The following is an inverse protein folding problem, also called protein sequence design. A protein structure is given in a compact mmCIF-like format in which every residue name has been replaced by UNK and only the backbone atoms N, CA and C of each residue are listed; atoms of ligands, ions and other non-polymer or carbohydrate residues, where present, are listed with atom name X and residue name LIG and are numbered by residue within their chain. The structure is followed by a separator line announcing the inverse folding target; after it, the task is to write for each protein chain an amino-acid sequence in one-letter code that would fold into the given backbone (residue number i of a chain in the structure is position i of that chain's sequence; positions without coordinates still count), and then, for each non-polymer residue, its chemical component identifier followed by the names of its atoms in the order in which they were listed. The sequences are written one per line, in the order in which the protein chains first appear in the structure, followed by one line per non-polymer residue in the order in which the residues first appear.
data_IF_441036723699
#
_entry.id   IF_441036723699
#
_cell.length_a   1.000
_cell.length_b   1.000
_cell.length_c   1.000
_cell.angle_alpha   90.00
_cell.angle_beta   90.00
_cell.angle_gamma   90.00
#
_symmetry.space_group_name_H-M   'P 1'
#
loop_
_entity.id
_entity.type
_entity.pdbx_description
1 polymer ?
#
# COMPACT_ATOMS: atom_id res chain seq x y z
N UNK A 1 5.68 1.48 -4.94
CA UNK A 1 4.78 0.22 -4.55
C UNK A 1 5.74 -0.88 -3.84
N UNK A 2 7.11 -1.16 -4.89
CA UNK A 2 8.18 -2.18 -4.47
C UNK A 2 8.47 -1.81 -2.61
N UNK A 3 9.09 -0.81 -2.70
CA UNK A 3 9.17 -0.07 -1.29
C UNK A 3 8.14 -0.19 -0.54
N UNK A 4 7.04 0.19 -0.93
CA UNK A 4 6.22 -0.38 0.43
C UNK A 4 5.62 -1.51 0.47
N UNK A 5 6.05 -2.55 -0.16
CA UNK A 5 6.07 -3.95 0.00
C UNK A 5 6.79 -4.30 1.10
N UNK A 6 7.78 -4.07 0.89
CA UNK A 6 8.87 -4.44 1.77
C UNK A 6 8.96 -3.86 2.91
N UNK A 7 8.80 -2.36 2.79
CA UNK A 7 8.46 -2.08 4.18
C UNK A 7 7.67 -2.41 5.45
N UNK A 8 6.25 -2.74 4.37
CA UNK A 8 5.06 -3.18 4.91
C UNK A 8 5.07 -4.54 5.59
N UNK A 9 6.14 -5.53 4.80
CA UNK A 9 6.35 -6.88 4.92
C UNK A 9 6.80 -6.44 6.57
N UNK A 10 8.28 -6.23 6.23
CA UNK A 10 8.72 -5.74 7.99
C UNK A 10 8.33 -4.59 8.98
N UNK A 11 7.36 -4.48 8.72
CA UNK A 11 6.67 -3.72 9.92
C UNK A 11 5.13 -4.64 9.83
N UNK A 12 4.59 -5.49 9.08
CA UNK A 12 4.10 -6.39 9.85
C UNK A 12 4.56 -7.70 10.83
N UNK A 13 5.81 -8.18 10.31
CA UNK A 13 6.41 -9.13 11.01
C UNK A 13 6.60 -8.38 12.59
N UNK A 14 7.10 -7.15 12.76
CA UNK A 14 7.63 -6.68 13.45
C UNK A 14 6.33 -6.19 14.70
N UNK A 15 5.15 -6.36 13.74
CA UNK A 15 3.88 -6.35 14.53
C UNK A 15 3.34 -7.96 15.22
N UNK A 16 3.81 -8.63 14.61
CA UNK A 16 3.21 -10.07 15.45
C UNK A 16 4.37 -10.13 15.95
N UNK A 17 5.24 -9.62 16.26
CA UNK A 17 6.50 -10.38 17.14
C UNK A 17 5.90 -10.45 18.32
N UNK A 18 6.67 -11.56 19.29
CA UNK A 18 6.00 -11.47 20.66
C UNK A 18 6.70 -10.76 21.42
N UNK A 19 7.99 -9.98 20.91
CA UNK A 19 9.28 -8.44 21.78
C UNK A 19 8.20 -7.59 21.83
N UNK A 20 7.55 -7.07 22.64
CA UNK A 20 6.82 -5.71 22.71
C UNK A 20 7.89 -4.90 22.23
N UNK A 21 8.47 -4.71 22.43
CA UNK A 21 10.29 -3.55 22.20
C UNK A 21 9.93 -3.30 19.87
N UNK A 22 9.74 -4.37 19.76
CA UNK A 22 9.55 -4.70 18.26
C UNK A 22 7.92 -3.90 17.77
N UNK A 23 7.08 -4.68 18.90
CA UNK A 23 5.79 -5.01 18.46
C UNK A 23 5.10 -3.47 18.40
N UNK A 24 5.55 -2.97 19.74
CA UNK A 24 5.23 -1.70 20.04
C UNK A 24 5.09 -0.15 18.64
N UNK A 25 6.29 -0.06 18.67
CA UNK A 25 6.79 0.99 17.53
C UNK A 25 6.02 0.75 16.32
N UNK A 26 6.02 -0.42 15.73
CA UNK A 26 5.80 -0.65 14.83
C UNK A 26 4.23 -0.31 14.80
N UNK A 27 3.31 -1.03 15.66
CA UNK A 27 2.00 -0.71 15.78
C UNK A 27 1.83 1.32 15.89
N UNK A 28 2.79 1.48 16.48
CA UNK A 28 2.16 3.66 16.89
C UNK A 28 2.43 4.05 15.44
N UNK A 29 3.70 3.47 14.84
CA UNK A 29 3.95 3.64 12.89
C UNK A 29 2.44 3.52 12.54
N UNK A 30 2.25 2.85 12.50
CA UNK A 30 0.66 1.89 11.45
C UNK A 30 -0.33 2.68 12.09
N UNK A 31 -0.72 3.20 13.05
CA UNK A 31 -2.16 3.68 13.46
C UNK A 31 -1.83 5.07 13.20
N UNK A 32 -0.59 5.62 13.63
CA UNK A 32 -0.72 7.18 13.07
C UNK A 32 -0.17 7.33 12.15
N UNK A 33 0.17 6.67 10.81
CA UNK A 33 0.21 6.81 9.86
C UNK A 33 -1.19 6.58 8.90
N UNK A 34 -1.62 5.62 9.24
CA UNK A 34 -3.43 5.14 8.56
C UNK A 34 -4.33 6.28 9.61
N UNK A 35 -3.65 6.76 10.33
CA UNK A 35 -5.07 7.80 10.97
C UNK A 35 -4.64 9.15 11.06
N UNK A 36 -4.05 9.63 9.91
CA UNK A 36 -4.15 10.76 9.53
C UNK A 36 -3.80 11.07 7.77
N UNK A 37 -4.22 12.15 7.29
CA UNK A 37 -4.44 12.00 5.68
C UNK A 37 -2.94 12.48 5.74
N UNK A 38 -2.89 11.56 4.09
CA UNK A 38 -1.56 11.15 3.14
C UNK A 38 -1.36 13.22 2.97
N UNK A 39 -2.02 13.78 2.59
CA UNK A 39 -1.46 15.26 2.09
C UNK A 39 -0.87 16.03 3.13
N UNK A 40 -1.69 15.55 4.46
CA UNK A 40 -0.77 16.25 5.85
C UNK A 40 0.87 15.53 6.00
N UNK A 41 0.68 14.24 5.66
CA UNK A 41 2.44 14.13 6.14
C UNK A 41 2.63 14.21 5.17
N UNK A 42 2.87 14.67 3.41
CA UNK A 42 3.37 15.28 2.47
C UNK A 42 3.67 16.72 3.29
N UNK A 43 3.09 18.00 3.46
CA UNK A 43 3.39 19.18 4.17
C UNK A 43 4.26 18.95 5.09
N UNK A 44 3.96 17.48 6.16
CA UNK A 44 4.86 17.68 7.47
C UNK A 44 6.40 17.30 7.00
N UNK A 45 6.56 16.57 6.08
CA UNK A 45 8.32 16.12 5.96
C UNK A 45 8.39 17.10 4.84
N UNK A 46 7.66 17.83 3.88
CA UNK A 46 8.26 18.26 2.73
C UNK A 46 8.56 20.29 3.88
N UNK A 47 8.00 20.16 4.88
CA UNK A 47 8.01 21.68 5.47
C UNK A 47 9.06 21.56 6.66
N UNK A 48 9.03 20.86 7.42
CA UNK A 48 8.92 20.14 8.75
C UNK A 48 10.47 19.87 8.64
N UNK A 49 10.77 19.13 7.59
CA UNK A 49 12.38 18.46 7.78
C UNK A 49 12.95 19.24 7.11
N UNK A 50 13.88 20.49 6.70
CA UNK A 50 14.59 21.72 5.96
C UNK A 50 14.38 22.19 7.45
N UNK A 51 13.35 22.61 8.35
CA UNK A 51 13.58 23.46 9.97
C UNK A 51 14.17 22.47 10.77
N UNK A 52 13.91 21.50 10.88
CA UNK A 52 14.50 20.11 11.08
C UNK A 52 15.96 20.69 11.38
N UNK A 53 16.22 20.20 10.05
CA UNK A 53 17.64 20.22 9.57
C UNK A 53 18.53 21.51 9.66
N UNK A 54 17.93 22.94 9.60
CA UNK A 54 18.38 24.08 9.99
C UNK A 54 18.82 24.04 11.55
N UNK A 55 17.88 23.31 12.46
CA UNK A 55 18.22 23.24 13.84
C UNK A 55 19.23 22.62 14.20
N UNK A 56 19.59 21.46 13.54
CA UNK A 56 20.36 20.39 13.77
C UNK A 56 21.72 20.97 12.97
N UNK A 57 22.03 22.26 12.14
CA UNK A 57 22.98 22.71 11.07
C UNK A 57 23.30 21.82 10.36
N UNK A 58 22.72 20.95 9.86
CA UNK A 58 22.37 19.90 8.77
C UNK A 58 21.60 20.25 7.20
N UNK A 59 22.01 20.09 6.34
CA UNK A 59 21.30 19.89 4.80
C UNK A 59 20.84 18.68 4.74
N UNK A 60 21.09 17.80 4.94
CA UNK A 60 20.85 15.93 5.13
C UNK A 60 19.31 16.25 5.34
N UNK A 61 18.57 16.96 6.19
CA UNK A 61 16.97 17.10 5.58
C UNK A 61 16.69 18.24 4.63
N UNK A 62 16.88 18.73 3.82
CA UNK A 62 16.43 18.75 2.37
C UNK A 62 16.60 18.47 1.55
N UNK A 63 15.15 17.54 1.32
CA UNK A 63 15.02 16.30 0.42
C UNK A 63 14.33 17.56 -0.55
N UNK A 64 14.93 17.11 -1.77
CA UNK A 64 14.41 17.40 -3.68
C UNK A 64 12.90 16.90 -3.13
N UNK A 65 11.92 17.14 -3.91
CA UNK A 65 10.14 17.09 -3.98
C UNK A 65 10.13 15.35 -4.28
N UNK A 66 10.66 15.14 -5.16
CA UNK A 66 10.39 13.54 -6.00
C UNK A 66 10.66 12.75 -4.57
N UNK A 67 12.05 12.76 -3.65
CA UNK A 67 11.95 11.71 -2.75
C UNK A 67 11.26 12.14 -1.88
N UNK A 68 10.87 13.36 -1.25
CA UNK A 68 9.68 13.62 -0.83
C UNK A 68 8.44 12.72 -0.89
N UNK A 69 7.93 12.71 -2.25
CA UNK A 69 6.83 12.25 -2.71
C UNK A 69 6.92 10.66 -2.29
N UNK A 70 8.07 10.26 -2.85
CA UNK A 70 8.61 8.61 -3.14
C UNK A 70 8.83 8.30 -1.32
N UNK A 71 9.07 8.89 -0.75
CA UNK A 71 9.17 8.55 0.94
C UNK A 71 7.78 8.47 1.76
N UNK A 72 6.82 10.08 1.55
CA UNK A 72 5.51 9.93 2.26
C UNK A 72 4.81 8.75 1.10
N UNK A 73 4.59 8.84 -0.09
CA UNK A 73 3.46 7.40 -0.64
C UNK A 73 4.24 6.22 -0.21
N UNK A 74 5.52 5.52 -0.13
CA UNK A 74 6.08 4.46 -0.27
C UNK A 74 5.79 3.93 1.46
N UNK A 75 5.86 5.42 2.26
CA UNK A 75 5.59 5.43 4.04
C UNK A 75 4.07 5.15 4.72
N UNK A 76 3.18 5.60 3.68
CA UNK A 76 1.69 5.33 3.80
C UNK A 76 1.09 4.30 3.37
N UNK A 77 1.73 3.85 2.41
CA UNK A 77 1.04 2.28 1.41
C UNK A 77 2.04 1.70 2.79
N UNK A 78 3.14 1.52 3.10
CA UNK A 78 3.61 0.51 3.80
C UNK A 78 2.64 0.19 5.42
N UNK A 79 1.98 1.29 5.55
CA UNK A 79 1.93 1.16 6.91
C UNK A 79 0.29 0.38 6.58
N UNK A 80 -0.12 0.63 5.27
CA UNK A 80 -2.04 -0.26 4.81
C UNK A 80 -0.79 -2.13 4.56
N UNK A 81 -0.14 -2.03 3.54
CA UNK A 81 0.83 -3.21 3.18
C UNK A 81 0.84 -3.69 4.43
N UNK A 82 1.49 -3.43 5.70
CA UNK A 82 1.62 -3.80 7.03
C UNK A 82 0.64 -4.92 7.73
N UNK A 83 -0.66 -4.58 7.63
CA UNK A 83 -1.83 -4.76 8.22
C UNK A 83 -2.41 -5.89 6.67
N UNK A 84 -2.34 -5.49 5.65
CA UNK A 84 -2.91 -6.72 4.84
C UNK A 84 -1.75 -8.13 4.49
N UNK A 85 -0.78 -8.03 4.97
CA UNK A 85 0.10 -9.05 5.00
C UNK A 85 0.06 -9.44 6.36
N UNK A 86 -0.52 -8.37 7.13
CA UNK A 86 -0.43 -9.39 9.22
C UNK A 86 -2.12 -10.09 8.54
N UNK A 87 -3.00 -9.23 8.68
CA UNK A 87 -4.65 -9.90 7.78
C UNK A 87 -4.25 -11.19 7.03
N UNK A 88 -3.15 -11.75 6.10
CA UNK A 88 -3.20 -12.43 4.96
C UNK A 88 -2.88 -13.49 5.79
N UNK A 89 -1.75 -13.61 6.58
CA UNK A 89 -0.94 -14.67 8.00
C UNK A 89 -2.32 -15.14 8.51
N UNK A 90 -2.93 -14.24 9.28
CA UNK A 90 -4.02 -14.75 10.07
C UNK A 90 -5.24 -15.05 9.82
N UNK A 91 -5.52 -14.88 8.39
CA UNK A 91 -6.59 -15.96 7.51
C UNK A 91 -6.15 -17.50 7.73
N UNK A 92 -4.92 -17.97 7.36
CA UNK A 92 -5.07 -19.14 7.85
C UNK A 92 -5.25 -20.32 8.88
N UNK A 93 -6.13 -20.99 8.36
CA UNK A 93 -6.60 -21.64 9.52
C UNK A 93 -5.58 -22.28 10.26
N UNK A 94 -5.73 -22.70 12.01
CA UNK A 94 -4.11 -23.38 12.14
C UNK A 94 -4.26 -24.92 12.24
N UNK A 95 -5.75 -25.46 11.87
CA UNK A 95 -5.63 -26.62 11.75
C UNK A 95 -4.30 -26.84 10.38
N UNK A 96 -4.06 -25.90 9.46
CA UNK A 96 -3.30 -26.42 8.25
C UNK A 96 -2.11 -26.50 8.78
N UNK A 97 -1.83 -25.66 9.80
CA UNK A 97 -0.18 -26.15 10.44
C UNK A 97 0.03 -27.23 10.87
N UNK A 98 -1.09 -27.56 12.03
CA UNK A 98 -1.12 -28.39 12.73
C UNK A 98 -1.09 -30.03 12.00
N UNK A 99 -1.82 -29.87 10.71
CA UNK A 99 -1.80 -31.42 10.10
C UNK A 99 -0.51 -30.76 9.68
N UNK A 100 0.08 -30.35 8.91
CA UNK A 100 1.17 -29.94 8.47
C UNK A 100 2.46 -31.02 9.17
N UNK A 101 2.43 -30.34 10.70
CA UNK A 101 3.41 -30.97 11.49
C UNK A 101 2.97 -32.81 11.78
N UNK A 102 1.79 -32.65 12.09
CA UNK A 102 1.61 -34.35 12.10
C UNK A 102 2.09 -35.21 11.17
N UNK A 103 1.98 -34.97 9.84
CA UNK A 103 2.54 -35.66 8.87
C UNK A 103 4.40 -35.41 8.88
N UNK A 104 5.26 -34.67 9.77
CA UNK A 104 6.36 -34.71 9.81
C UNK A 104 6.96 -33.28 9.29
N UNK A 105 6.24 -32.54 9.16
CA UNK A 105 6.77 -30.99 8.64
C UNK A 105 7.71 -30.35 9.82
N UNK A 106 8.48 -29.58 9.78
CA UNK A 106 8.74 -29.23 10.87
C UNK A 106 8.42 -27.52 10.70
N UNK A 107 8.21 -26.59 11.48
CA UNK A 107 7.74 -25.50 11.77
C UNK A 107 7.69 -24.85 10.68
N UNK A 108 9.24 -24.48 10.11
CA UNK A 108 9.76 -23.69 9.01
C UNK A 108 9.25 -24.74 7.81
N UNK A 109 9.10 -25.86 6.93
CA UNK A 109 8.21 -26.23 5.88
C UNK A 109 6.78 -26.42 6.62
N UNK A 110 6.38 -26.39 7.07
CA UNK A 110 4.77 -25.87 7.52
C UNK A 110 4.05 -24.55 6.83
N UNK A 111 5.57 -23.51 8.13
CA UNK A 111 5.06 -22.26 7.40
C UNK A 111 5.27 -22.14 5.63
N UNK A 112 7.01 -22.30 5.17
CA UNK A 112 6.96 -22.42 4.00
C UNK A 112 6.03 -22.66 2.76
N UNK A 113 5.88 -24.21 2.87
CA UNK A 113 5.16 -25.24 2.12
C UNK A 113 3.49 -25.11 2.23
N UNK A 114 2.92 -24.67 3.41
CA UNK A 114 1.74 -24.85 3.19
C UNK A 114 0.68 -23.16 3.48
N UNK A 115 1.47 -22.51 5.01
CA UNK A 115 1.45 -21.08 5.30
C UNK A 115 1.46 -20.55 4.19
N UNK A 116 2.77 -20.09 3.62
CA UNK A 116 2.68 -18.92 3.19
C UNK A 116 2.07 -19.07 1.74
N UNK A 117 2.22 -19.77 0.67
CA UNK A 117 1.20 -20.01 -0.41
C UNK A 117 -0.07 -19.58 -0.59
N UNK A 118 -0.75 -20.02 0.59
CA UNK A 118 -2.43 -19.79 0.96
C UNK A 118 -2.29 -18.61 1.48
N UNK A 119 -1.51 -17.69 2.37
CA UNK A 119 -1.43 -16.22 2.50
C UNK A 119 -0.82 -15.44 1.48
N UNK A 120 -0.40 -16.08 0.64
CA UNK A 120 -0.23 -14.82 -0.62
C UNK A 120 -1.11 -14.53 -1.82
N UNK A 121 -1.89 -15.81 -1.84
CA UNK A 121 -2.99 -15.68 -2.60
C UNK A 121 -3.99 -15.04 -1.76
N UNK A 122 -4.28 -14.60 -0.61
CA UNK A 122 -5.05 -13.95 0.31
C UNK A 122 -4.67 -12.45 0.37
N UNK A 123 -3.72 -12.26 0.23
CA UNK A 123 -2.68 -10.82 0.20
C UNK A 123 -2.77 -10.35 -1.09
N UNK A 124 -2.70 -11.15 -1.94
CA UNK A 124 -2.39 -10.18 -3.52
C UNK A 124 -3.46 -9.42 -3.99
N UNK A 125 -4.80 -9.93 -3.84
CA UNK A 125 -6.25 -8.69 -4.32
C UNK A 125 -6.26 -7.70 -3.60
N UNK A 126 -6.23 -7.23 -2.31
CA UNK A 126 -5.88 -6.06 -1.43
C UNK A 126 -4.63 -5.11 -2.18
N UNK A 127 -3.68 -5.86 -1.87
CA UNK A 127 -2.09 -5.40 -2.43
C UNK A 127 -2.48 -5.05 -4.42
N UNK A 128 -3.04 -5.55 -5.22
CA UNK A 128 -3.55 -4.95 -6.41
C UNK A 128 -4.29 -3.72 -6.26
N UNK A 129 -5.51 -4.02 -5.42
CA UNK A 129 -6.44 -2.12 -4.87
C UNK A 129 -5.60 -1.41 -4.81
N UNK A 130 -4.65 -1.95 -3.32
CA UNK A 130 -3.55 -0.67 -3.27
C UNK A 130 -2.77 0.13 -4.33
N UNK A 131 -2.06 -0.99 -5.03
CA UNK A 131 -1.49 -0.12 -6.51
C UNK A 131 -2.09 0.68 -6.67
N UNK A 132 -3.65 0.15 -6.91
CA UNK A 132 -4.65 1.50 -8.03
C UNK A 132 -4.95 2.75 -7.01
N UNK A 133 -5.07 2.15 -6.35
CA UNK A 133 -5.23 3.75 -5.20
C UNK A 133 -4.17 4.83 -5.16
N UNK A 134 -2.90 3.93 -4.49
CA UNK A 134 -1.34 4.72 -4.79
C UNK A 134 -0.97 5.47 -6.10
N UNK A 135 -1.37 4.87 -7.64
CA UNK A 135 -1.65 5.42 -8.80
C UNK A 135 -2.19 6.91 -8.62
N UNK A 136 -3.50 6.77 -7.85
CA UNK A 136 -4.00 7.87 -7.98
C UNK A 136 -3.84 8.99 -7.25
N UNK A 137 -3.31 8.27 -5.90
CA UNK A 137 -2.60 9.16 -4.56
C UNK A 137 -1.76 10.18 -4.97
N UNK A 138 -0.68 9.34 -5.94
CA UNK A 138 0.25 10.08 -6.73
C UNK A 138 0.06 11.59 -7.14
N UNK A 139 -0.88 11.92 -7.42
CA UNK A 139 -1.95 12.90 -7.77
C UNK A 139 -0.98 14.52 -6.83
N UNK A 140 -1.13 13.30 -5.30
CA UNK A 140 -1.36 14.40 -4.03
C UNK A 140 0.22 15.08 -3.87
N UNK A 141 0.95 14.63 -4.32
CA UNK A 141 2.76 15.15 -4.37
C UNK A 141 2.82 16.42 -5.31
N UNK A 142 1.10 16.90 -6.37
CA UNK A 142 1.23 17.85 -6.75
C UNK A 142 1.24 19.12 -6.01
N UNK A 143 0.42 19.12 -5.13
CA UNK A 143 0.62 20.18 -3.88
C UNK A 143 1.86 20.86 -3.36
N UNK A 144 3.00 20.07 -3.56
CA UNK A 144 4.57 20.44 -3.31
C UNK A 144 4.94 20.99 -4.35
N UNK A 145 4.08 20.74 -5.79
CA UNK A 145 4.84 21.35 -6.66
C UNK A 145 5.75 20.43 -7.72
N UNK A 146 5.66 19.27 -7.43
CA UNK A 146 5.85 18.03 -8.11
C UNK A 146 5.34 18.28 -9.81
N UNK A 147 6.33 17.87 -10.53
CA UNK A 147 5.75 17.83 -11.95
C UNK A 147 5.31 16.31 -12.19
N UNK A 148 3.91 16.53 -11.80
CA UNK A 148 2.88 15.28 -11.92
C UNK A 148 2.00 15.29 -13.04
N UNK A 149 1.05 14.33 -13.86
CA UNK A 149 0.37 14.85 -14.35
C UNK A 149 -1.09 15.71 -13.81
N UNK A 150 -1.29 15.81 -12.79
CA UNK A 150 -2.08 16.73 -12.50
C UNK A 150 -1.64 18.03 -12.36
N UNK A 151 -0.21 18.13 -11.76
CA UNK A 151 0.55 19.43 -11.52
C UNK A 151 0.71 20.10 -13.53
N UNK A 152 0.88 19.13 -14.22
CA UNK A 152 1.41 19.83 -15.55
C UNK A 152 -0.06 19.64 -16.11
N UNK A 153 -1.28 19.00 -16.11
CA UNK A 153 -2.55 19.67 -16.37
C UNK A 153 -3.12 20.80 -16.11
N UNK A 154 -2.61 21.30 -14.32
CA UNK A 154 -2.92 22.46 -13.85
C UNK A 154 -2.23 23.81 -14.40
N UNK A 155 -0.72 23.33 -14.95
CA UNK A 155 0.28 24.19 -15.88
C UNK A 155 -0.20 24.83 -17.20
N UNK A 156 -0.66 23.54 -17.86
CA UNK A 156 -1.33 23.82 -19.21
C UNK A 156 -2.39 25.33 -18.47
N UNK A 157 -3.53 24.26 -17.91
CA UNK A 157 -4.59 25.13 -18.05
C UNK A 157 -5.03 26.35 -17.73
N UNK A 158 -3.43 26.66 -16.51
CA UNK A 158 -3.46 28.29 -16.44
C UNK A 158 -3.05 29.13 -17.79
N UNK A 159 -1.88 28.66 -18.30
CA UNK A 159 -1.18 29.17 -19.28
C UNK A 159 -2.20 29.48 -20.42
N UNK A 160 -3.09 28.63 -20.79
CA UNK A 160 -4.26 28.95 -21.72
C UNK A 160 -5.63 29.21 -21.20
N UNK A 161 -5.79 29.21 -20.18
CA UNK A 161 -7.04 29.45 -19.36
C UNK A 161 -7.95 28.52 -19.46
N UNK A 162 -7.37 27.52 -19.61
CA UNK A 162 -8.67 26.13 -19.88
C UNK A 162 -8.11 24.94 -18.59
N UNK A 163 -8.42 25.57 -17.49
CA UNK A 163 -7.99 24.54 -16.45
C UNK A 163 -8.74 23.59 -16.47
N UNK A 164 -10.06 23.58 -16.42
CA UNK A 164 -11.79 22.72 -16.24
C UNK A 164 -11.27 21.60 -17.39
N UNK A 165 -11.07 21.43 -18.50
CA UNK A 165 -10.86 20.78 -19.60
C UNK A 165 -9.46 20.00 -19.26
N UNK A 166 -8.14 20.67 -19.16
CA UNK A 166 -7.24 20.21 -18.44
C UNK A 166 -7.47 18.93 -17.35
N UNK A 167 -8.37 19.34 -16.20
CA UNK A 167 -8.07 18.83 -15.28
C UNK A 167 -9.40 17.20 -16.16
N UNK A 168 -10.64 17.21 -16.55
CA UNK A 168 -11.30 16.18 -17.51
C UNK A 168 -10.76 15.18 -18.08
N UNK A 169 -8.82 16.00 -18.76
CA UNK A 169 -8.03 15.44 -19.59
C UNK A 169 -7.24 14.34 -18.18
N UNK A 170 -6.88 15.10 -17.62
CA UNK A 170 -6.19 14.56 -16.39
C UNK A 170 -6.88 12.93 -15.93
N UNK A 171 -8.20 13.17 -15.74
CA UNK A 171 -9.04 12.26 -14.93
C UNK A 171 -9.22 11.04 -15.63
N UNK A 172 -9.18 11.87 -17.14
CA UNK A 172 -9.57 10.62 -18.27
C UNK A 172 -8.43 9.65 -18.18
N UNK A 173 -7.02 10.21 -18.06
CA UNK A 173 -5.88 9.52 -18.39
C UNK A 173 -5.51 8.16 -16.76
N UNK A 174 -6.07 8.87 -15.83
CA UNK A 174 -5.85 8.75 -14.24
C UNK A 174 -6.85 7.47 -14.72
N UNK A 175 -8.31 7.28 -15.09
CA UNK A 175 -8.94 6.71 -15.50
C UNK A 175 -8.58 4.75 -16.30
N UNK A 176 -8.14 5.78 -17.24
CA UNK A 176 -7.43 4.66 -18.32
C UNK A 176 -6.03 3.97 -17.88
N UNK A 177 -5.71 4.66 -16.90
CA UNK A 177 -4.12 3.81 -16.49
C UNK A 177 -4.78 2.90 -15.31
N UNK A 178 -5.43 3.35 -14.34
CA UNK A 178 -6.18 2.83 -13.56
C UNK A 178 -7.16 1.53 -14.03
N UNK A 179 -7.69 1.30 -15.22
CA UNK A 179 -8.51 0.34 -15.80
C UNK A 179 -7.38 -0.63 -16.44
N UNK A 180 -6.22 -0.42 -17.14
CA UNK A 180 -4.99 -1.29 -17.31
C UNK A 180 -4.84 -1.91 -16.14
N UNK A 181 -4.47 -1.27 -14.43
CA UNK A 181 -4.49 -1.56 -13.79
C UNK A 181 -5.29 -2.80 -13.32
N UNK A 182 -6.51 -2.37 -13.23
CA UNK A 182 -7.34 -3.60 -12.61
C UNK A 182 -7.17 -4.75 -13.59
N UNK A 183 -7.58 -4.76 -14.91
CA UNK A 183 -7.74 -5.44 -15.88
C UNK A 183 -6.29 -6.76 -15.37
N UNK A 184 -5.36 -5.75 -15.05
CA UNK A 184 -3.72 -6.60 -14.96
C UNK A 184 -3.92 -7.85 -13.47
N UNK A 185 -4.52 -6.72 -12.57
CA UNK A 185 -5.48 -7.15 -11.31
C UNK A 185 -6.33 -8.49 -11.94
N UNK A 186 -7.29 -8.42 -12.21
CA UNK A 186 -8.07 -9.49 -12.33
C UNK A 186 -7.30 -10.38 -13.35
N UNK A 187 -6.48 -10.30 -13.93
CA UNK A 187 -5.88 -11.70 -14.56
C UNK A 187 -4.83 -12.31 -13.52
N UNK A 188 -4.27 -11.38 -12.28
CA UNK A 188 -3.52 -11.94 -11.44
C UNK A 188 -4.36 -13.21 -10.99
N UNK A 189 -5.25 -12.46 -10.10
CA UNK A 189 -6.07 -13.33 -9.08
C UNK A 189 -6.90 -14.25 -9.96
N UNK A 190 -7.13 -14.65 -11.44
CA UNK A 190 -7.71 -15.74 -11.95
C UNK A 190 -6.53 -16.92 -12.30
N UNK A 191 -5.63 -16.16 -12.62
CA UNK A 191 -4.02 -17.12 -11.92
C UNK A 191 -4.35 -18.06 -10.27
N UNK A 192 -3.62 -17.11 -9.66
CA UNK A 192 -3.90 -17.46 -8.23
C UNK A 192 -5.18 -18.33 -7.17
N UNK A 193 -6.30 -17.98 -7.94
CA UNK A 193 -7.51 -19.05 -7.71
C UNK A 193 -7.39 -20.78 -8.00
N UNK A 194 -6.86 -21.06 -6.99
CA UNK A 194 -7.10 -22.46 -7.03
C UNK A 194 -8.24 -22.93 -7.56
N UNK A 195 -8.64 -23.86 -8.09
CA UNK A 195 -9.61 -25.05 -8.33
C UNK A 195 -9.93 -25.87 -7.31
N UNK A 196 -11.44 -25.42 -6.57
CA UNK A 196 -11.48 -26.25 -5.34
C UNK A 196 -11.36 -25.53 -4.28
N UNK A 197 -11.47 -23.64 -3.79
CA UNK A 197 -11.51 -23.08 -3.09
C UNK A 197 -13.04 -22.94 -2.94
N UNK A 198 -14.01 -22.77 -1.42
CA UNK A 198 -15.41 -22.86 -0.99
C UNK A 198 -15.65 -20.96 -2.18
N UNK A 199 -16.82 -21.37 -2.96
CA UNK A 199 -17.55 -20.04 -3.57
C UNK A 199 -18.01 -19.60 -2.42
N UNK A 200 -17.44 -18.37 -1.92
CA UNK A 200 -18.03 -17.46 -1.34
C UNK A 200 -19.70 -17.19 -2.01
N UNK A 201 -20.21 -18.03 -1.76
CA UNK A 201 -22.02 -17.86 -1.69
C UNK A 201 -22.10 -16.63 -1.25
N UNK A 202 -22.56 -15.42 -2.13
CA UNK A 202 -23.03 -13.97 -2.07
C UNK A 202 -24.72 -13.85 -2.44
N UNK A 203 -25.24 -15.18 -3.03
CA UNK A 203 -26.48 -15.16 -3.73
C UNK A 203 -27.81 -15.36 -2.40
N UNK A 204 -27.56 -14.93 -0.87
CA UNK A 204 -28.72 -14.82 -0.66
C UNK A 204 -29.14 -13.82 0.31
N UNK A 205 -29.03 -12.50 0.01
CA UNK A 205 -29.41 -11.23 0.59
C UNK A 205 -30.54 -10.34 0.13
N UNK A 206 -31.10 -11.30 -0.56
CA UNK A 206 -32.29 -10.45 -1.45
C UNK A 206 -33.42 -12.07 -1.11
N UNK A 207 -34.20 -11.76 -0.04
CA UNK A 207 -35.03 -12.96 -0.01
C UNK A 207 -35.76 -12.30 1.29
N UNK A 208 -36.66 -11.41 1.72
CA UNK A 208 -37.70 -11.32 2.33
C UNK A 208 -38.29 -10.25 2.58
#
# INVERSE_FOLDING_TARGET
MPLALIVGLILALMRMSRHRWLSWPAAIYIEAVRGTPLIVQVFLVYFSLPVVGRWLNTDFFTLEKFTVGVICLAGNYAAYEAEIHRAGLQAIDKGQREAALSIGLSDAQAFRFVVLPQAFRIVVPPVINDLIAMLKDSSIVSVIGLEDLLNEAQSIGRSHFTVPRMLVMAAVIYLILSLICFAFGRWVEKKLKVRGGPELHIDNVHGH
#
